data_IF_450120772163
#
_entry.id   IF_450120772163
#
_cell.length_a   1.000
_cell.length_b   1.000
_cell.length_c   1.000
_cell.angle_alpha   90.00
_cell.angle_beta   90.00
_cell.angle_gamma   90.00
#
_symmetry.space_group_name_H-M   'P 1'
#
loop_
_entity.id
_entity.type
_entity.pdbx_description
1 polymer ?
#
# COMPACT_ATOMS: atom_id res chain seq x y z
N UNK A 1 -9.51 16.93 -14.07
CA UNK A 1 -10.63 16.70 -14.67
C UNK A 1 -10.20 15.60 -15.81
N UNK A 2 -9.48 16.24 -16.55
CA UNK A 2 -9.34 16.08 -17.77
C UNK A 2 -9.14 13.92 -18.00
N UNK A 3 -8.46 13.60 -17.39
CA UNK A 3 -8.29 11.81 -17.11
C UNK A 3 -9.39 11.09 -17.17
N UNK A 4 -10.41 11.70 -16.21
CA UNK A 4 -12.04 11.26 -15.86
C UNK A 4 -12.89 11.66 -17.36
N UNK A 5 -12.74 12.64 -18.02
CA UNK A 5 -13.60 12.48 -19.06
C UNK A 5 -13.12 11.86 -20.35
N UNK A 6 -11.75 11.79 -20.30
CA UNK A 6 -11.15 10.70 -21.77
C UNK A 6 -11.68 9.40 -21.24
N UNK A 7 -11.54 8.96 -19.48
CA UNK A 7 -12.39 7.59 -19.14
C UNK A 7 -13.61 7.56 -19.59
N UNK A 8 -14.56 8.66 -19.24
CA UNK A 8 -15.87 8.79 -19.88
C UNK A 8 -16.41 8.35 -21.38
N UNK A 9 -15.10 9.15 -21.63
CA UNK A 9 -15.19 9.06 -23.37
C UNK A 9 -15.31 7.83 -24.03
N UNK A 10 -14.43 7.10 -23.92
CA UNK A 10 -13.68 5.44 -23.64
C UNK A 10 -15.20 4.83 -23.12
N UNK A 11 -15.68 4.90 -22.09
CA UNK A 11 -16.40 4.27 -21.67
C UNK A 11 -17.55 4.00 -22.71
N UNK A 12 -17.93 5.45 -23.40
CA UNK A 12 -19.13 5.86 -24.27
C UNK A 12 -19.01 4.68 -25.68
N UNK A 13 -17.75 4.90 -25.86
CA UNK A 13 -17.69 4.40 -27.29
C UNK A 13 -17.53 3.06 -27.21
N UNK A 14 -16.79 2.27 -26.63
CA UNK A 14 -16.17 1.21 -25.41
C UNK A 14 -16.59 -0.14 -24.77
N UNK A 15 -17.54 0.55 -23.97
CA UNK A 15 -17.52 -0.04 -22.75
C UNK A 15 -19.40 -0.05 -22.71
N UNK A 16 -20.30 0.27 -23.06
CA UNK A 16 -21.69 0.83 -22.96
C UNK A 16 -22.11 1.88 -21.98
N UNK A 17 -21.41 2.71 -22.00
CA UNK A 17 -21.07 3.96 -20.78
C UNK A 17 -21.43 3.21 -19.64
N UNK A 18 -20.58 1.86 -19.62
CA UNK A 18 -20.40 2.10 -17.96
C UNK A 18 -19.39 2.22 -17.81
N UNK A 19 -18.82 2.18 -16.11
CA UNK A 19 -17.77 2.41 -15.44
C UNK A 19 -18.01 2.14 -14.38
N UNK A 20 -16.91 0.90 -13.75
CA UNK A 20 -17.25 0.13 -12.45
C UNK A 20 -15.53 0.45 -11.43
N UNK A 21 -16.38 0.94 -10.02
CA UNK A 21 -15.20 1.05 -9.08
C UNK A 21 -15.08 -0.45 -8.86
N UNK A 22 -13.72 -0.86 -8.40
CA UNK A 22 -13.50 -1.52 -7.58
C UNK A 22 -13.28 -1.52 -6.24
N UNK A 23 -12.98 -2.68 -5.32
CA UNK A 23 -12.67 -2.39 -3.85
C UNK A 23 -11.19 -2.32 -3.85
N UNK A 24 -10.44 -2.24 -4.66
CA UNK A 24 -9.14 -1.78 -4.59
C UNK A 24 -8.73 -0.46 -5.37
N UNK A 25 -9.95 -0.03 -5.40
CA UNK A 25 -10.05 1.27 -6.24
C UNK A 25 -9.15 2.01 -6.95
N UNK A 26 -9.60 0.91 -8.36
CA UNK A 26 -9.21 0.87 -9.46
C UNK A 26 -10.40 0.95 -10.41
N UNK A 27 -10.35 1.83 -11.76
CA UNK A 27 -11.50 1.41 -12.86
C UNK A 27 -11.34 0.55 -13.66
N UNK A 28 -12.54 0.04 -14.12
CA UNK A 28 -13.15 -1.33 -14.90
C UNK A 28 -13.71 -0.51 -15.92
N UNK A 29 -13.42 -0.92 -17.06
CA UNK A 29 -14.25 -1.01 -18.25
C UNK A 29 -15.07 -1.96 -18.73
N UNK A 30 -16.13 -2.55 -18.46
CA UNK A 30 -16.82 -3.81 -18.95
C UNK A 30 -16.97 -3.95 -20.45
N UNK A 31 -17.22 -4.90 -21.05
CA UNK A 31 -17.61 -5.43 -22.16
C UNK A 31 -16.64 -4.68 -23.39
N UNK A 32 -15.51 -3.94 -23.00
CA UNK A 32 -14.76 -3.60 -24.42
C UNK A 32 -14.51 -5.37 -25.52
N UNK A 33 -14.71 -4.94 -26.37
CA UNK A 33 -14.67 -5.88 -27.45
C UNK A 33 -13.48 -5.84 -27.45
N UNK A 34 -13.11 -7.29 -27.93
CA UNK A 34 -11.22 -8.03 -27.48
C UNK A 34 -10.55 -7.12 -28.90
N UNK A 35 -11.14 -6.96 -30.13
CA UNK A 35 -10.56 -6.22 -31.26
C UNK A 35 -10.56 -4.77 -31.14
N UNK A 36 -10.70 -3.93 -29.45
CA UNK A 36 -10.82 -2.94 -29.67
C UNK A 36 -9.66 -2.25 -28.64
N UNK A 37 -9.51 -3.70 -27.67
CA UNK A 37 -8.56 -3.33 -26.50
C UNK A 37 -6.76 -2.46 -26.78
N UNK A 38 -6.06 -2.77 -28.21
CA UNK A 38 -5.26 -1.81 -28.72
C UNK A 38 -5.86 -0.73 -29.00
N UNK A 39 -6.55 -0.32 -29.26
CA UNK A 39 -7.23 1.20 -29.68
C UNK A 39 -7.33 1.87 -27.99
N UNK A 40 -8.25 1.04 -27.17
CA UNK A 40 -8.74 1.54 -25.81
C UNK A 40 -7.22 1.74 -25.00
N UNK A 41 -6.71 0.88 -24.91
CA UNK A 41 -5.06 1.03 -24.59
C UNK A 41 -4.49 2.57 -24.98
N UNK A 42 -4.21 2.43 -26.36
CA UNK A 42 -3.65 3.95 -26.85
C UNK A 42 -4.47 5.28 -26.34
N UNK A 43 -5.28 5.25 -26.10
CA UNK A 43 -6.24 6.05 -25.37
C UNK A 43 -5.92 6.54 -24.31
N UNK A 44 -6.19 5.17 -23.61
CA UNK A 44 -5.36 5.54 -22.38
C UNK A 44 -4.13 6.02 -21.98
N UNK A 45 -3.17 5.51 -22.56
CA UNK A 45 -1.68 5.83 -22.40
C UNK A 45 -1.52 7.56 -23.19
N UNK A 46 -2.40 8.25 -23.96
CA UNK A 46 -2.52 9.79 -24.52
C UNK A 46 -2.52 9.92 -23.08
N UNK A 47 -3.30 9.79 -22.12
CA UNK A 47 -3.71 10.44 -20.64
C UNK A 47 -2.62 9.73 -19.65
N UNK A 48 -1.30 8.78 -19.82
CA UNK A 48 -0.80 8.40 -19.01
C UNK A 48 -1.50 7.32 -17.59
N UNK A 49 -3.09 6.88 -18.28
CA UNK A 49 -3.51 5.83 -17.61
C UNK A 49 -2.88 4.05 -17.92
N UNK A 50 -2.00 4.02 -18.80
CA UNK A 50 -1.87 3.02 -19.20
C UNK A 50 -0.71 2.04 -18.30
N UNK A 51 -0.36 2.33 -17.00
CA UNK A 51 0.82 1.75 -15.65
C UNK A 51 0.09 0.20 -15.58
N UNK A 52 0.28 -0.58 -16.19
CA UNK A 52 0.49 -2.26 -16.03
C UNK A 52 0.60 -2.79 -14.40
N UNK A 53 0.34 -1.99 -13.39
CA UNK A 53 0.39 -2.92 -12.12
C UNK A 53 -0.56 -3.37 -11.30
N UNK A 54 -1.62 -3.75 -11.99
CA UNK A 54 -2.88 -4.51 -11.26
C UNK A 54 -1.55 -5.43 -10.11
N UNK A 55 -2.22 -5.59 -8.96
CA UNK A 55 -2.20 -6.07 -7.97
C UNK A 55 -0.37 -5.95 -7.41
N UNK A 56 0.64 -5.19 -8.28
CA UNK A 56 1.45 -4.60 -7.81
C UNK A 56 2.13 -4.22 -6.57
N UNK A 57 3.10 -3.99 -6.26
CA UNK A 57 3.90 -2.93 -4.82
C UNK A 57 3.30 -1.74 -5.47
N UNK A 58 3.48 -0.86 -6.67
CA UNK A 58 2.62 0.50 -6.72
C UNK A 58 1.14 0.48 -7.04
N UNK A 59 0.35 -0.77 -6.64
CA UNK A 59 -1.20 -0.74 -6.92
C UNK A 59 -1.69 -0.58 -5.60
N UNK A 60 -1.81 0.85 -4.87
CA UNK A 60 -1.81 0.94 -3.37
C UNK A 60 -3.04 1.63 -3.23
N UNK A 61 -3.85 0.67 -2.31
CA UNK A 61 -5.03 1.50 -1.73
C UNK A 61 -5.07 2.46 -0.65
N UNK A 62 -5.43 3.86 -0.60
CA UNK A 62 -4.65 4.37 0.26
C UNK A 62 -6.74 5.15 0.73
N UNK A 63 -6.58 5.59 1.73
CA UNK A 63 -7.54 6.84 2.31
C UNK A 63 -7.67 8.07 1.77
N UNK A 64 -8.54 9.06 1.57
CA UNK A 64 -7.92 10.08 1.36
C UNK A 64 -6.96 11.18 2.11
N UNK A 65 -7.29 10.44 3.70
CA UNK A 65 -6.21 11.59 4.67
C UNK A 65 -6.12 12.38 5.00
N UNK A 66 -5.57 13.09 5.23
CA UNK A 66 -5.36 14.42 6.04
C UNK A 66 -5.37 15.83 4.24
N UNK A 67 -5.28 15.10 3.75
CA UNK A 67 -5.22 15.92 2.26
C UNK A 67 -6.81 16.22 2.06
N UNK A 68 -7.98 15.73 2.34
CA UNK A 68 -9.41 16.05 1.69
C UNK A 68 -10.28 15.17 3.24
N UNK A 69 -9.76 14.22 4.21
CA UNK A 69 -10.77 14.11 5.09
C UNK A 69 -10.49 14.82 6.33
N UNK A 70 -11.39 15.42 6.93
CA UNK A 70 -11.91 16.33 8.09
C UNK A 70 -11.33 15.58 9.29
N UNK A 71 -11.89 14.16 9.49
CA UNK A 71 -11.56 12.77 10.66
C UNK A 71 -9.74 12.22 10.64
N UNK A 72 -9.17 12.70 9.39
CA UNK A 72 -7.69 12.06 9.22
C UNK A 72 -6.78 12.33 10.72
N UNK A 73 -6.06 11.59 10.79
CA UNK A 73 -4.98 12.19 11.90
C UNK A 73 -3.35 11.65 11.57
N UNK A 74 -3.41 11.51 10.23
CA UNK A 74 -2.26 11.67 9.32
C UNK A 74 -2.70 11.34 7.61
N UNK A 75 -1.86 11.78 6.92
CA UNK A 75 -1.92 11.80 5.56
C UNK A 75 -1.83 10.48 4.67
N UNK A 76 -1.99 10.13 3.87
CA UNK A 76 -2.12 8.53 3.41
C UNK A 76 -1.60 8.85 1.39
N UNK A 77 -2.47 9.85 1.01
CA UNK A 77 -2.12 9.59 -0.51
C UNK A 77 -0.56 9.90 -1.23
N UNK A 78 0.05 11.06 -0.20
CA UNK A 78 1.38 11.02 -0.18
C UNK A 78 2.62 10.32 0.08
N UNK A 79 2.10 9.23 0.77
CA UNK A 79 2.37 8.14 1.21
C UNK A 79 2.47 7.01 0.57
N UNK A 80 1.74 6.55 0.04
CA UNK A 80 1.15 5.80 -0.89
C UNK A 80 2.27 6.33 -2.76
N UNK A 81 2.31 7.16 -2.63
CA UNK A 81 2.97 7.98 -3.74
C UNK A 81 4.32 7.95 -3.52
N UNK A 82 4.62 8.36 -2.84
CA UNK A 82 6.02 7.57 -2.45
C UNK A 82 6.84 6.42 -2.35
N UNK A 83 5.65 5.56 -1.92
CA UNK A 83 6.16 3.76 -2.13
C UNK A 83 5.92 3.64 -3.33
N UNK A 84 4.98 4.30 -4.47
CA UNK A 84 4.92 3.56 -5.79
C UNK A 84 5.81 3.88 -6.46
N UNK A 85 6.86 5.54 -6.02
CA UNK A 85 7.73 5.96 -6.88
C UNK A 85 8.76 5.37 -6.62
N UNK A 86 8.99 5.20 -5.20
CA UNK A 86 10.70 4.28 -4.87
C UNK A 86 10.46 2.99 -5.67
N UNK A 87 9.70 2.30 -5.45
CA UNK A 87 9.85 0.65 -5.79
C UNK A 87 10.26 0.91 -8.06
N UNK A 88 9.12 1.82 -8.37
CA UNK A 88 9.22 2.11 -9.90
C UNK A 88 11.17 2.46 -10.11
N UNK A 89 11.43 3.41 -9.19
CA UNK A 89 12.67 3.78 -9.18
C UNK A 89 14.18 2.81 -9.24
N UNK A 90 13.75 1.74 -7.90
CA UNK A 90 14.42 0.39 -7.70
C UNK A 90 14.43 -0.73 -8.81
N UNK A 91 13.14 -0.53 -9.53
CA UNK A 91 13.11 -1.83 -10.97
C UNK A 91 12.47 -2.81 -10.13
N UNK A 92 11.97 -2.95 -8.71
CA UNK A 92 11.75 -4.19 -7.81
C UNK A 92 10.45 -4.83 -8.32
N UNK A 93 9.45 -3.93 -8.86
CA UNK A 93 7.72 -3.91 -9.00
C UNK A 93 7.92 -5.42 -9.33
N UNK A 94 7.98 -5.63 -10.76
CA UNK A 94 7.91 -7.35 -11.02
C UNK A 94 8.81 -8.06 -10.24
N UNK A 95 9.54 -7.68 -10.00
CA UNK A 95 10.48 -8.90 -8.96
C UNK A 95 9.57 -9.49 -7.57
N UNK A 96 9.11 -8.29 -6.83
CA UNK A 96 8.63 -8.26 -5.69
C UNK A 96 7.39 -9.66 -6.21
N UNK A 97 6.47 -9.27 -7.07
CA UNK A 97 5.00 -9.61 -7.56
C UNK A 97 4.22 -8.86 -6.87
N UNK A 98 2.83 -10.21 -6.89
CA UNK A 98 2.33 -9.62 -6.21
C UNK A 98 1.74 -9.56 -4.53
N UNK A 99 1.18 -8.30 -4.96
CA UNK A 99 1.02 -7.81 -3.00
C UNK A 99 0.26 -6.90 -2.73
N UNK A 100 -0.30 -7.16 -1.54
CA UNK A 100 -1.83 -5.70 -1.25
C UNK A 100 -1.38 -4.79 -0.10
N UNK A 101 -0.54 -3.37 -0.74
CA UNK A 101 -0.17 -2.66 0.29
C UNK A 101 -1.72 -1.54 0.54
N UNK A 102 -1.89 -1.48 1.84
CA UNK A 102 -3.50 -0.92 2.23
C UNK A 102 -2.67 0.45 3.77
N UNK A 103 -3.24 1.82 2.94
CA UNK A 103 -2.93 2.82 3.65
C UNK A 103 -4.28 3.18 4.20
N UNK A 104 -4.50 3.59 5.75
CA UNK A 104 -5.48 4.32 6.60
C UNK A 104 -4.84 5.85 7.15
N UNK A 105 -5.06 7.20 7.23
CA UNK A 105 -4.95 7.90 7.51
C UNK A 105 -5.32 8.30 9.19
N UNK A 106 -6.29 7.28 9.68
CA UNK A 106 -6.74 6.84 10.90
C UNK A 106 -7.22 5.74 11.42
N UNK A 107 -7.53 5.29 12.30
CA UNK A 107 -8.36 4.19 13.14
C UNK A 107 -9.84 4.08 12.59
N UNK A 108 -10.60 4.60 11.15
CA UNK A 108 -11.87 4.39 11.07
C UNK A 108 -11.54 3.42 9.81
N UNK A 109 -10.05 3.23 9.04
CA UNK A 109 -9.45 2.10 8.43
C UNK A 109 -10.23 1.98 7.37
N UNK A 110 -10.41 3.33 6.29
CA UNK A 110 -10.93 2.83 5.04
C UNK A 110 -10.61 2.72 4.04
N UNK A 111 -9.00 2.53 4.03
CA UNK A 111 -8.52 1.82 3.20
C UNK A 111 -8.21 0.26 3.48
N UNK A 112 -8.73 -0.02 4.72
CA UNK A 112 -8.79 -1.51 5.24
C UNK A 112 -7.04 -1.97 5.32
N UNK A 113 -5.95 -0.96 5.85
CA UNK A 113 -5.02 -1.38 6.64
C UNK A 113 -4.81 -2.86 7.12
N UNK A 114 -5.79 -2.85 8.05
CA UNK A 114 -5.68 -4.34 8.95
C UNK A 114 -5.58 -5.60 8.08
N UNK A 115 -5.97 -5.37 6.90
CA UNK A 115 -5.59 -6.94 5.84
C UNK A 115 -5.14 -6.53 4.75
N UNK A 116 -4.35 -5.77 4.76
CA UNK A 116 -3.28 -5.59 4.12
C UNK A 116 -2.04 -7.12 3.78
N UNK A 117 -1.54 -6.88 3.08
CA UNK A 117 0.22 -7.99 3.12
C UNK A 117 0.71 -6.98 4.22
N UNK A 118 0.67 -6.04 3.81
CA UNK A 118 1.38 -4.51 4.29
C UNK A 118 0.44 -3.72 4.50
N UNK A 119 -0.08 -3.57 5.79
CA UNK A 119 -1.09 -2.36 6.45
C UNK A 119 -0.17 -1.34 7.06
N UNK A 120 -0.53 0.00 6.79
CA UNK A 120 -0.23 0.98 7.08
C UNK A 120 -1.42 2.05 7.92
N UNK A 121 -1.05 2.56 9.13
CA UNK A 121 -2.17 3.06 10.19
C UNK A 121 -1.01 4.36 10.54
N UNK A 122 -1.78 5.49 9.55
CA UNK A 122 -1.79 6.76 10.49
C UNK A 122 -1.82 7.46 11.37
N UNK A 123 -1.34 7.78 12.44
CA UNK A 123 -1.75 8.02 13.75
C UNK A 123 -0.82 9.42 13.96
N UNK A 124 -2.12 10.54 14.58
CA UNK A 124 -1.57 11.59 15.55
C UNK A 124 -0.44 11.05 16.85
N UNK A 125 0.84 11.53 16.70
CA UNK A 125 1.35 11.49 18.47
C UNK A 125 1.44 12.86 18.36
N UNK A 126 1.52 13.79 19.35
CA UNK A 126 1.26 14.56 20.19
C UNK A 126 1.87 15.77 19.14
N UNK A 127 0.71 15.76 17.82
CA UNK A 127 0.89 17.15 16.23
C UNK A 127 1.47 16.40 15.89
N UNK A 128 2.34 15.24 15.49
CA UNK A 128 3.40 14.65 14.95
C UNK A 128 2.64 13.25 13.91
N UNK A 129 3.12 13.00 12.51
CA UNK A 129 2.08 12.07 12.11
C UNK A 129 2.75 10.73 12.20
N UNK A 130 2.15 9.70 12.84
CA UNK A 130 3.05 8.45 13.10
C UNK A 130 2.70 7.32 12.31
N UNK A 131 3.32 6.38 12.00
CA UNK A 131 2.91 5.32 10.65
C UNK A 131 3.54 3.98 11.27
N UNK A 132 1.97 3.30 11.83
CA UNK A 132 2.42 2.02 12.69
C UNK A 132 1.89 1.12 11.19
N UNK A 133 2.96 0.00 10.83
CA UNK A 133 2.84 -0.92 10.21
C UNK A 133 2.40 -2.05 10.87
N UNK A 134 1.29 -2.82 10.33
CA UNK A 134 0.90 -4.77 10.37
C UNK A 134 1.51 -5.17 9.28
N UNK A 135 1.63 -6.57 9.30
CA UNK A 135 2.30 -7.55 8.50
C UNK A 135 1.33 -8.52 8.39
N UNK A 136 1.30 -9.28 6.95
CA UNK A 136 0.43 -10.17 7.23
C UNK A 136 -0.97 -10.35 6.95
N UNK A 137 -1.72 -9.40 6.78
CA UNK A 137 -3.28 -9.07 6.72
C UNK A 137 -3.63 -9.92 5.19
N UNK A 138 -4.52 -10.78 5.39
CA UNK A 138 -5.50 -10.91 4.51
C UNK A 138 -7.14 -10.99 4.45
N UNK A 139 -7.67 -10.64 3.08
CA UNK A 139 -8.81 -10.48 3.18
C UNK A 139 -9.67 -11.65 1.79
N UNK A 140 -8.50 -12.88 1.61
CA UNK A 140 -9.29 -13.55 0.89
C UNK A 140 -10.02 -14.48 1.79
N UNK A 141 -10.39 -15.79 1.57
CA UNK A 141 -10.60 -17.01 2.21
C UNK A 141 -10.65 -17.43 3.10
N UNK A 142 -8.42 -17.31 3.65
CA UNK A 142 -8.15 -17.72 4.75
C UNK A 142 -7.81 -15.78 5.39
N UNK A 143 -9.43 -15.25 5.58
CA UNK A 143 -8.99 -13.90 6.10
C UNK A 143 -8.08 -13.47 7.54
N UNK A 144 -7.50 -13.11 7.33
CA UNK A 144 -6.77 -12.72 8.65
C UNK A 144 -5.78 -11.16 9.05
N UNK A 145 -6.78 -10.80 10.32
CA UNK A 145 -5.82 -9.68 10.68
C UNK A 145 -4.26 -9.29 10.67
N UNK A 146 -3.54 -8.57 10.10
CA UNK A 146 -1.95 -8.30 10.14
C UNK A 146 -1.42 -8.25 11.55
N UNK A 147 -0.78 -8.62 11.78
CA UNK A 147 0.24 -8.88 13.22
C UNK A 147 1.09 -7.48 13.16
N UNK A 148 0.67 -6.49 14.60
CA UNK A 148 1.18 -5.07 14.53
C UNK A 148 2.81 -5.43 14.59
N UNK A 149 3.79 -4.69 13.92
CA UNK A 149 5.32 -4.93 13.74
C UNK A 149 5.96 -3.94 14.90
N UNK A 150 5.41 -3.56 15.08
CA UNK A 150 6.26 -2.69 16.53
C UNK A 150 5.57 -0.65 16.85
N UNK A 151 6.80 0.42 17.04
CA UNK A 151 6.85 1.83 17.30
C UNK A 151 6.30 2.02 15.73
N UNK A 152 5.13 2.69 15.34
CA UNK A 152 5.27 3.34 14.58
C UNK A 152 6.46 4.59 13.64
N UNK A 153 6.51 4.90 12.87
CA UNK A 153 7.71 5.73 11.76
C UNK A 153 7.26 6.83 11.64
N UNK A 154 8.02 7.71 11.22
CA UNK A 154 8.26 9.41 11.11
C UNK A 154 7.19 9.40 9.59
N UNK A 155 6.75 10.06 8.63
CA UNK A 155 6.50 10.06 7.47
C UNK A 155 7.64 9.98 6.60
N UNK A 156 9.31 10.61 7.26
CA UNK A 156 10.18 10.26 6.59
C UNK A 156 10.74 9.26 6.67
N UNK A 157 10.45 8.32 7.35
CA UNK A 157 11.06 6.77 8.04
C UNK A 157 10.14 5.82 7.42
N UNK A 158 8.67 5.91 6.63
CA UNK A 158 8.26 5.19 6.46
C UNK A 158 8.31 4.72 4.94
N UNK A 159 8.76 5.03 4.46
CA UNK A 159 8.94 4.51 2.69
C UNK A 159 10.49 3.44 2.87
N UNK A 160 11.32 4.20 3.97
CA UNK A 160 12.84 3.11 4.06
C UNK A 160 12.20 1.84 5.09
N UNK A 161 11.34 2.00 5.72
CA UNK A 161 11.11 0.56 6.44
C UNK A 161 10.23 -0.29 5.55
N UNK A 162 9.48 0.37 4.75
CA UNK A 162 8.99 -0.54 3.75
C UNK A 162 9.75 -1.25 2.68
N UNK A 163 10.56 -0.40 2.44
CA UNK A 163 11.64 -0.92 1.39
C UNK A 163 12.36 -1.93 2.14
N UNK A 164 12.92 -1.99 3.61
CA UNK A 164 13.49 -3.23 4.61
C UNK A 164 12.95 -4.44 4.39
N UNK A 165 11.18 -4.15 4.66
CA UNK A 165 10.45 -5.54 4.39
C UNK A 165 10.66 -6.38 3.36
N UNK A 166 10.51 -5.47 2.09
CA UNK A 166 10.73 -6.17 0.67
C UNK A 166 11.99 -6.38 0.64
N UNK A 167 13.01 -5.88 0.76
CA UNK A 167 14.16 -6.60 0.59
C UNK A 167 14.36 -7.68 1.40
N UNK A 168 13.79 -7.68 2.55
CA UNK A 168 13.44 -9.09 3.62
C UNK A 168 12.62 -9.77 2.68
N UNK A 169 11.86 -9.82 2.07
CA UNK A 169 11.24 -10.79 1.38
C UNK A 169 11.97 -11.51 0.71
N UNK A 170 12.29 -10.77 -0.10
CA UNK A 170 13.10 -11.23 -1.41
C UNK A 170 14.15 -11.92 -0.90
N UNK A 171 15.07 -11.40 -0.07
CA UNK A 171 16.36 -12.51 0.64
C UNK A 171 15.73 -13.74 1.31
N UNK A 172 14.28 -13.57 1.81
CA UNK A 172 14.27 -14.91 2.26
C UNK A 172 13.05 -15.74 1.62
N UNK A 173 11.83 -15.60 0.92
CA UNK A 173 11.64 -16.01 -0.22
C UNK A 173 12.36 -17.60 -0.42
N UNK A 174 11.97 -18.50 -0.55
CA UNK A 174 12.30 -19.37 -1.51
C UNK A 174 12.58 -19.87 -2.88
N UNK A 175 11.74 -18.98 -3.88
CA UNK A 175 11.67 -19.23 -4.94
C UNK A 175 10.47 -17.39 -5.70
N UNK A 176 10.93 -17.82 -6.98
CA UNK A 176 9.84 -16.29 -7.42
C UNK A 176 8.75 -16.81 -7.81
N UNK A 177 8.04 -17.65 -7.32
CA UNK A 177 6.11 -18.26 -6.82
C UNK A 177 5.84 -17.95 -6.07
N UNK A 178 6.70 -17.94 -4.65
CA UNK A 178 6.40 -17.35 -3.26
C UNK A 178 6.54 -16.25 -3.14
N UNK A 179 5.21 -16.12 -3.16
CA UNK A 179 4.89 -14.54 -2.60
C UNK A 179 4.87 -13.86 -1.12
N UNK A 180 4.41 -12.52 -1.34
CA UNK A 180 5.16 -11.88 0.45
C UNK A 180 3.98 -12.75 1.21
N UNK A 181 3.05 -12.87 1.07
CA UNK A 181 1.62 -13.42 1.73
C UNK A 181 2.61 -14.78 2.27
N UNK A 182 2.77 -15.98 1.30
CA UNK A 182 3.12 -17.13 1.50
C UNK A 182 4.28 -17.08 2.44
N UNK A 183 5.39 -16.53 2.05
CA UNK A 183 6.38 -16.20 3.21
C UNK A 183 6.40 -15.57 4.27
N UNK A 184 5.33 -14.73 4.45
CA UNK A 184 5.61 -14.29 6.05
C UNK A 184 4.43 -15.53 6.50
N UNK A 185 3.68 -16.73 6.21
CA UNK A 185 2.90 -17.28 6.56
C UNK A 185 4.14 -18.57 7.46
N UNK A 186 5.15 -18.52 6.13
CA UNK A 186 5.62 -20.08 6.87
C UNK A 186 6.96 -19.10 7.66
N UNK A 187 6.80 -18.01 7.67
CA UNK A 187 8.19 -17.72 8.73
C UNK A 187 7.78 -16.77 9.85
N UNK A 188 6.67 -16.74 9.61
CA UNK A 188 6.09 -15.18 10.62
C UNK A 188 6.79 -13.77 10.74
N UNK A 189 6.24 -13.21 11.85
CA UNK A 189 6.93 -12.02 11.85
C UNK A 189 7.91 -11.77 12.22
N UNK A 190 8.97 -12.29 12.40
CA UNK A 190 10.51 -12.64 13.57
C UNK A 190 11.49 -11.69 12.13
N UNK A 191 11.44 -12.33 10.90
CA UNK A 191 12.21 -11.66 9.85
C UNK A 191 12.29 -10.32 9.93
N UNK A 192 10.90 -9.93 9.60
CA UNK A 192 10.47 -8.43 9.07
C UNK A 192 10.72 -7.67 10.23
N UNK A 193 10.12 -8.04 11.48
CA UNK A 193 9.99 -7.32 12.89
C UNK A 193 11.91 -6.74 12.48
N UNK A 194 12.53 -8.22 12.83
CA UNK A 194 14.28 -7.43 12.66
C UNK A 194 14.40 -6.58 11.84
N UNK A 195 14.19 -6.67 10.48
CA UNK A 195 14.29 -5.17 9.46
C UNK A 195 14.28 -4.16 9.65
N UNK A 196 12.77 -4.03 10.05
CA UNK A 196 12.02 -2.71 10.66
C UNK A 196 12.50 -2.25 12.08
N UNK A 197 13.23 -2.73 12.64
CA UNK A 197 14.48 -2.34 14.08
C UNK A 197 15.58 -3.01 13.92
N UNK A 198 16.16 -2.35 13.17
CA UNK A 198 17.85 -2.92 13.39
C UNK A 198 18.32 -3.13 14.99
N UNK A 199 19.26 -3.44 15.78
CA UNK A 199 19.31 -3.73 17.08
C UNK A 199 20.36 -1.87 17.58
N UNK A 200 20.70 -1.06 16.52
CA UNK A 200 21.20 0.13 16.92
C UNK A 200 20.58 1.29 16.96
N UNK A 201 19.01 1.15 16.90
CA UNK A 201 17.77 1.89 16.72
C UNK A 201 17.12 2.06 18.02
N UNK A 202 17.58 1.33 19.59
CA UNK A 202 17.58 1.46 20.96
C UNK A 202 18.14 3.03 20.96
N UNK A 203 16.83 3.77 20.99
CA UNK A 203 17.05 5.10 22.06
C UNK A 203 16.87 4.99 23.41
N UNK A 204 17.64 5.18 24.32
CA UNK A 204 17.46 5.02 26.06
C UNK A 204 16.31 5.33 26.13
N UNK A 205 15.14 4.18 26.87
CA UNK A 205 13.82 4.50 27.61
C UNK A 205 13.77 5.51 28.31
N UNK A 206 13.65 7.07 28.16
CA UNK A 206 13.21 7.83 29.26
C UNK A 206 12.64 6.68 30.54
N UNK A 207 13.32 6.56 31.62
CA UNK A 207 13.09 5.97 32.37
C UNK A 207 11.91 7.12 33.71
N UNK A 208 10.86 6.75 33.43
CA UNK A 208 10.20 8.12 34.24
C UNK A 208 10.69 8.25 35.91
N UNK A 209 10.81 8.72 35.91
CA UNK A 209 11.40 9.44 37.39
C UNK A 209 9.94 9.64 38.33
N UNK A 210 9.68 8.41 38.35
CA UNK A 210 8.30 8.56 39.97
C UNK A 210 8.71 9.69 40.96
N UNK A 211 8.31 10.77 40.85
CA UNK A 211 7.62 11.55 42.15
C UNK A 211 7.16 10.63 42.86
N UNK A 212 7.48 10.53 43.83
CA UNK A 212 6.26 9.96 45.06
C UNK A 212 6.36 11.22 45.88
N UNK A 213 5.17 11.30 46.32
CA UNK A 213 4.57 12.07 47.33
C UNK A 213 4.61 13.39 47.63
#
# INVERSE_FOLDING_TARGET
SDQMRQIANIARHYSHDQIRISHEQNIILPHVHKSDLPKVYNLLKSKQLNTANIGLISDIIACPGMDYCALATARSIPIAQEISMRFDELKLEHEVGHIKIKISGCINACGHHHVGHIGILGLDRAGVENYQITLGGDATETAKIGDRAGPGFSATQIVPAIERVILTYLKVRLNKHENFIHTYQRLGIAPFKQALYPKESQSPKIQKKTYAA
#
